data_IF_232877654296
#
_entry.id   IF_232877654296
#
_cell.length_a   1.000
_cell.length_b   1.000
_cell.length_c   1.000
_cell.angle_alpha   90.00
_cell.angle_beta   90.00
_cell.angle_gamma   90.00
#
_symmetry.space_group_name_H-M   'P 1'
#
loop_
_entity.id
_entity.type
_entity.pdbx_description
1 polymer ?
#
# COMPACT_ATOMS: atom_id res chain seq x y z
N UNK A 1 -21.20 -22.38 -11.04
CA UNK A 1 -20.53 -22.85 -9.77
C UNK A 1 -19.19 -21.67 -9.54
N UNK A 2 -18.37 -20.71 -10.60
CA UNK A 2 -17.35 -20.47 -10.26
C UNK A 2 -18.03 -18.69 -9.84
N UNK A 3 -18.83 -18.34 -10.40
CA UNK A 3 -19.37 -17.02 -10.01
C UNK A 3 -20.42 -17.11 -8.63
N UNK A 4 -20.94 -17.96 -8.46
CA UNK A 4 -21.19 -18.36 -6.98
C UNK A 4 -19.86 -18.28 -5.94
N UNK A 5 -19.27 -18.38 -5.72
CA UNK A 5 -17.71 -18.22 -5.05
C UNK A 5 -17.37 -17.23 -5.26
N UNK A 6 -17.19 -16.33 -6.09
CA UNK A 6 -16.73 -14.80 -6.18
C UNK A 6 -17.43 -14.06 -4.88
N UNK A 7 -18.53 -13.91 -4.35
CA UNK A 7 -18.93 -13.05 -3.26
C UNK A 7 -18.27 -13.63 -2.40
N UNK A 8 -17.96 -14.82 -1.61
CA UNK A 8 -17.29 -15.06 -0.80
C UNK A 8 -15.69 -14.55 -0.57
N UNK A 9 -15.30 -14.99 -1.73
CA UNK A 9 -13.88 -14.53 -1.89
C UNK A 9 -13.72 -13.06 -2.05
N UNK A 10 -14.68 -12.08 -2.38
CA UNK A 10 -13.92 -10.58 -1.93
C UNK A 10 -14.33 -10.65 -1.39
N UNK A 11 -15.08 -10.81 -0.46
CA UNK A 11 -15.32 -11.06 1.32
C UNK A 11 -14.12 -11.28 2.17
N UNK A 12 -13.43 -11.93 1.84
CA UNK A 12 -12.21 -12.59 2.35
C UNK A 12 -11.11 -11.92 2.23
N UNK A 13 -11.03 -11.40 1.00
CA UNK A 13 -10.16 -10.10 0.28
C UNK A 13 -10.27 -8.88 0.86
N UNK A 14 -11.58 -8.85 1.30
CA UNK A 14 -11.89 -7.46 2.56
C UNK A 14 -10.99 -7.45 3.59
N UNK A 15 -11.22 -8.85 3.91
CA UNK A 15 -10.87 -9.06 5.61
C UNK A 15 -9.39 -8.81 5.72
N UNK A 16 -8.43 -9.78 4.22
CA UNK A 16 -7.51 -9.78 4.25
C UNK A 16 -6.48 -8.38 4.45
N UNK A 17 -7.21 -7.47 3.50
CA UNK A 17 -6.52 -6.31 3.20
C UNK A 17 -6.51 -5.42 4.57
N UNK A 18 -7.91 -5.54 5.55
CA UNK A 18 -7.74 -5.22 6.99
C UNK A 18 -6.82 -5.41 7.82
N UNK A 19 -6.34 -6.93 7.85
CA UNK A 19 -5.66 -7.73 8.53
C UNK A 19 -3.98 -7.23 7.89
N UNK A 20 -4.09 -7.11 6.78
CA UNK A 20 -2.63 -6.39 6.81
C UNK A 20 -2.29 -4.87 7.31
N UNK A 21 -3.14 -3.79 6.87
CA UNK A 21 -3.09 -2.55 6.86
C UNK A 21 -3.56 -1.74 8.48
N UNK A 22 -4.44 -2.82 9.26
CA UNK A 22 -4.89 -2.03 10.54
C UNK A 22 -3.46 -1.98 11.50
N UNK A 23 -2.93 -3.51 11.15
CA UNK A 23 -2.03 -3.52 12.16
C UNK A 23 -0.74 -2.33 11.94
N UNK A 24 -0.71 -2.14 10.37
CA UNK A 24 0.97 -1.21 10.17
C UNK A 24 0.01 0.17 10.43
N UNK A 25 -1.13 0.64 10.60
CA UNK A 25 -1.53 1.54 11.05
C UNK A 25 -0.95 2.02 12.87
N UNK A 26 -1.15 0.75 13.27
CA UNK A 26 -1.31 1.28 14.93
C UNK A 26 0.28 0.85 14.96
N UNK A 27 1.64 0.30 14.21
CA UNK A 27 2.62 -0.02 14.69
C UNK A 27 3.40 1.88 13.79
N UNK A 28 2.64 2.15 13.38
CA UNK A 28 3.59 3.76 13.08
C UNK A 28 3.01 4.44 14.05
N UNK A 29 1.89 4.71 15.12
CA UNK A 29 1.43 5.26 16.17
C UNK A 29 2.96 5.11 17.17
N UNK A 30 2.66 3.64 17.19
CA UNK A 30 3.95 3.13 18.28
C UNK A 30 5.27 3.27 18.35
N UNK A 31 5.33 3.44 17.02
CA UNK A 31 6.78 4.02 16.77
C UNK A 31 6.90 5.70 16.41
N UNK A 32 6.08 6.24 16.82
CA UNK A 32 6.00 7.96 16.75
C UNK A 32 6.21 7.94 17.90
N UNK A 33 5.09 7.07 19.35
CA UNK A 33 5.72 7.49 20.64
C UNK A 33 6.95 6.88 21.47
N UNK A 34 8.01 6.21 20.35
CA UNK A 34 8.78 6.04 21.10
C UNK A 34 9.33 4.43 21.04
N UNK A 35 8.90 3.32 20.77
CA UNK A 35 8.13 2.35 20.76
C UNK A 35 9.80 2.02 20.48
N UNK A 36 10.68 0.88 21.55
CA UNK A 36 12.12 0.12 21.43
C UNK A 36 11.36 -1.05 20.20
N UNK A 37 10.69 -1.42 20.36
CA UNK A 37 10.76 -2.92 19.70
C UNK A 37 10.09 -2.65 18.00
N UNK A 38 9.32 -1.81 17.90
CA UNK A 38 8.60 -1.15 16.79
C UNK A 38 9.02 0.08 16.53
N UNK A 39 10.06 0.38 15.91
CA UNK A 39 10.84 1.38 14.95
C UNK A 39 10.42 1.63 13.96
N UNK A 40 10.21 3.40 13.17
CA UNK A 40 9.88 3.45 11.75
C UNK A 40 10.95 2.73 10.76
N UNK A 41 12.37 2.61 11.32
CA UNK A 41 13.26 2.11 10.50
C UNK A 41 12.71 0.83 9.90
N UNK A 42 12.42 0.23 10.87
CA UNK A 42 11.71 -1.50 10.48
C UNK A 42 10.80 -1.45 9.79
N UNK A 43 9.77 -0.72 9.99
CA UNK A 43 8.78 -0.27 9.12
C UNK A 43 8.94 -0.55 7.51
N UNK A 44 9.72 0.69 7.75
CA UNK A 44 10.65 1.31 6.39
C UNK A 44 11.42 -0.09 5.22
N UNK A 45 12.39 -0.66 6.29
CA UNK A 45 12.66 -1.92 5.92
C UNK A 45 11.64 -2.84 4.95
N UNK A 46 10.44 -3.28 5.85
CA UNK A 46 9.43 -4.35 5.69
C UNK A 46 8.57 -3.67 4.04
N UNK A 47 8.06 -2.31 4.65
CA UNK A 47 7.62 -1.88 3.02
C UNK A 47 8.01 -1.98 1.94
N UNK A 48 9.62 -1.17 1.84
CA UNK A 48 10.86 -1.57 0.64
C UNK A 48 11.21 -2.85 0.11
N UNK A 49 11.04 -3.89 0.74
CA UNK A 49 10.52 -5.33 0.66
C UNK A 49 9.73 -5.61 -0.25
N UNK A 50 8.49 -5.74 0.76
CA UNK A 50 7.29 -6.02 -0.01
C UNK A 50 6.45 -5.70 -0.82
N UNK A 51 6.60 -4.14 -0.80
CA UNK A 51 5.84 -3.18 -1.47
C UNK A 51 6.35 -3.51 -3.43
N UNK A 52 7.57 -3.85 -3.86
CA UNK A 52 8.43 -3.91 -5.12
C UNK A 52 8.11 -4.92 -5.08
N UNK A 53 7.81 -6.35 -4.36
CA UNK A 53 7.73 -8.15 -4.83
C UNK A 53 5.94 -7.87 -5.38
N UNK A 54 5.39 -7.56 -4.86
CA UNK A 54 4.03 -7.78 -4.73
C UNK A 54 3.58 -6.51 -6.63
N UNK A 55 4.18 -5.39 -6.66
CA UNK A 55 4.92 -4.80 -7.92
C UNK A 55 4.89 -6.22 -8.85
N UNK A 56 5.99 -6.63 -8.51
CA UNK A 56 6.89 -7.83 -9.43
C UNK A 56 5.62 -9.02 -9.69
N UNK A 57 4.76 -8.92 -9.35
CA UNK A 57 3.38 -10.29 -9.44
C UNK A 57 3.13 -10.10 -10.39
N UNK A 58 2.45 -8.94 -11.06
CA UNK A 58 1.99 -8.52 -11.91
C UNK A 58 2.67 -8.92 -13.66
N UNK A 59 3.76 -9.17 -13.62
CA UNK A 59 4.59 -8.96 -14.42
C UNK A 59 4.55 -8.47 -15.77
N UNK A 60 5.15 -8.70 -16.74
CA UNK A 60 5.43 -8.19 -18.03
C UNK A 60 4.56 -9.09 -18.75
N UNK A 61 4.13 -7.80 -20.05
CA UNK A 61 3.16 -8.14 -20.81
C UNK A 61 3.49 -8.70 -21.83
N UNK A 62 3.88 -10.39 -21.82
CA UNK A 62 4.07 -10.87 -22.36
C UNK A 62 2.89 -11.60 -23.24
N UNK A 63 3.24 -11.86 -25.18
CA UNK A 63 2.37 -11.72 -26.15
C UNK A 63 1.27 -11.02 -26.04
N UNK A 64 0.82 -9.73 -26.43
CA UNK A 64 0.72 -7.84 -26.58
C UNK A 64 -1.34 -8.31 -25.77
N UNK A 65 -1.18 -8.29 -25.03
CA UNK A 65 -2.16 -8.62 -24.45
C UNK A 65 -3.07 -9.50 -24.39
N UNK A 66 -2.94 -10.78 -25.23
CA UNK A 66 -3.61 -11.61 -25.84
C UNK A 66 -5.18 -12.49 -24.89
N UNK A 67 -4.49 -11.95 -23.52
CA UNK A 67 -5.85 -12.09 -21.99
C UNK A 67 -6.88 -11.39 -22.14
N UNK A 68 -6.52 -10.12 -21.94
CA UNK A 68 -7.47 -8.60 -22.64
C UNK A 68 -8.18 -8.94 -23.67
N UNK A 69 -7.81 -8.91 -24.95
CA UNK A 69 -7.75 -9.40 -25.98
C UNK A 69 -9.69 -10.61 -25.88
N UNK A 70 -9.26 -11.72 -25.61
CA UNK A 70 -9.61 -12.94 -24.64
C UNK A 70 -10.63 -12.62 -24.11
N UNK A 71 -11.07 -11.52 -23.35
CA UNK A 71 -11.54 -11.18 -21.93
C UNK A 71 -11.77 -11.78 -21.09
N UNK A 72 -10.24 -12.27 -20.66
CA UNK A 72 -10.02 -13.53 -19.67
C UNK A 72 -9.02 -12.36 -18.36
N UNK A 73 -8.54 -11.28 -19.00
CA UNK A 73 -8.15 -10.24 -18.31
C UNK A 73 -8.99 -8.76 -18.31
N UNK A 74 -9.03 -7.99 -17.55
CA UNK A 74 -10.05 -6.95 -17.60
C UNK A 74 -9.20 -5.93 -17.93
N UNK A 75 -7.58 -5.41 -17.76
CA UNK A 75 -6.94 -5.16 -18.28
C UNK A 75 -5.47 -5.32 -18.17
N UNK A 76 -4.56 -4.30 -18.69
CA UNK A 76 -3.03 -4.70 -18.77
C UNK A 76 -2.60 -5.03 -17.83
N UNK A 77 -1.56 -5.57 -17.72
CA UNK A 77 -0.63 -5.43 -16.30
C UNK A 77 0.31 -3.87 -16.17
N UNK A 78 0.75 -3.16 -16.61
CA UNK A 78 0.98 -1.86 -17.00
C UNK A 78 -0.28 -0.89 -16.07
N UNK A 79 -1.19 -1.43 -16.28
CA UNK A 79 -2.31 -0.58 -15.83
C UNK A 79 -3.10 -0.88 -14.72
N UNK A 80 -2.64 -2.31 -14.32
CA UNK A 80 -2.94 -2.97 -13.53
C UNK A 80 -1.78 -2.38 -11.90
N UNK A 81 -0.43 -2.24 -12.57
CA UNK A 81 0.58 -1.91 -11.75
C UNK A 81 0.36 -0.39 -11.17
N UNK A 82 -0.21 0.36 -12.23
CA UNK A 82 -0.28 1.86 -11.97
C UNK A 82 -1.34 2.34 -11.56
N UNK A 83 -2.44 0.92 -11.11
CA UNK A 83 -3.69 1.59 -10.04
C UNK A 83 -2.63 0.72 -8.66
N UNK A 84 -2.19 -0.32 -8.85
CA UNK A 84 -1.33 -1.05 -7.26
C UNK A 84 -0.80 0.41 -6.69
N UNK A 85 0.22 1.02 -7.47
CA UNK A 85 1.22 2.01 -7.14
C UNK A 85 0.12 3.28 -6.66
N UNK A 86 -0.89 3.52 -7.17
CA UNK A 86 -1.89 4.56 -6.20
C UNK A 86 -2.34 3.76 -5.05
N UNK A 87 -2.75 2.76 -5.10
CA UNK A 87 -3.77 2.01 -4.05
C UNK A 87 -2.28 2.14 -2.62
N UNK A 88 -0.96 1.68 -2.97
CA UNK A 88 0.24 1.67 -2.16
C UNK A 88 0.28 3.23 -1.58
N UNK A 89 0.19 4.22 -2.71
CA UNK A 89 0.72 5.49 -2.24
C UNK A 89 -0.60 6.27 -1.18
N UNK A 90 -1.98 5.61 -1.84
CA UNK A 90 -2.83 6.13 -0.61
C UNK A 90 -2.85 5.74 1.19
N UNK A 91 -2.34 4.28 1.10
CA UNK A 91 -1.98 3.82 2.28
C UNK A 91 -0.67 4.26 3.29
N UNK A 92 0.20 4.44 2.02
CA UNK A 92 1.54 5.21 2.59
C UNK A 92 0.93 6.69 2.78
N UNK A 93 0.83 7.69 2.62
CA UNK A 93 -0.21 8.87 2.97
C UNK A 93 -0.94 8.30 4.29
N UNK A 94 -1.65 7.70 4.53
CA UNK A 94 -2.43 7.57 6.07
C UNK A 94 -1.38 7.19 6.90
N UNK A 95 -0.32 6.64 6.37
CA UNK A 95 0.32 6.40 7.53
C UNK A 95 1.18 7.55 7.67
N UNK A 96 2.06 8.18 7.37
CA UNK A 96 2.58 9.38 7.13
C UNK A 96 1.93 10.46 7.82
N UNK A 97 0.57 10.46 7.62
CA UNK A 97 -0.60 11.59 8.58
C UNK A 97 -0.60 10.89 10.00
N UNK A 98 -0.11 9.61 10.09
CA UNK A 98 -0.68 8.86 11.47
C UNK A 98 0.48 9.15 12.54
N UNK A 99 2.05 8.93 11.51
CA UNK A 99 2.90 9.37 12.18
C UNK A 99 2.97 11.04 12.97
N UNK A 100 2.55 11.72 11.52
CA UNK A 100 3.15 13.00 12.06
C UNK A 100 2.27 13.51 13.24
N UNK A 101 0.94 13.20 12.54
CA UNK A 101 -0.31 13.87 14.21
C UNK A 101 0.09 13.22 15.24
N UNK A 102 0.56 11.96 15.39
CA UNK A 102 1.44 11.02 16.51
C UNK A 102 2.40 11.75 17.31
N UNK A 103 3.32 12.14 16.64
CA UNK A 103 4.75 13.33 16.94
C UNK A 103 4.64 14.19 17.02
N UNK A 104 3.50 15.25 16.38
CA UNK A 104 3.60 16.39 16.31
C UNK A 104 2.06 16.81 16.37
N UNK A 105 1.21 16.25 17.65
CA UNK A 105 0.03 16.62 18.23
C UNK A 105 -0.72 17.83 17.91
N UNK A 106 0.59 18.83 17.98
CA UNK A 106 0.13 20.76 17.84
C UNK A 106 -0.11 21.20 16.18
N UNK A 107 0.14 20.39 15.35
CA UNK A 107 0.95 20.66 14.34
C UNK A 107 -0.92 20.27 13.30
N UNK A 108 -1.38 21.73 12.64
CA UNK A 108 -2.30 20.98 12.34
C UNK A 108 -1.71 21.08 10.80
N UNK A 109 -1.38 19.68 10.43
CA UNK A 109 -0.96 19.06 9.20
C UNK A 109 -1.96 18.64 8.10
N UNK A 110 -1.91 19.41 6.49
CA UNK A 110 -3.06 19.34 5.68
C UNK A 110 -2.31 18.01 5.13
N UNK A 111 -3.35 17.18 4.14
CA UNK A 111 -3.30 16.41 3.18
C UNK A 111 -2.17 16.45 2.26
N UNK A 112 -1.76 17.61 1.93
CA UNK A 112 -0.47 18.43 1.05
C UNK A 112 0.64 17.84 1.47
N UNK A 113 0.99 18.65 2.62
CA UNK A 113 1.51 18.66 3.30
C UNK A 113 2.71 17.36 3.65
N UNK A 114 1.60 16.31 3.53
CA UNK A 114 2.06 14.93 3.79
C UNK A 114 2.02 14.16 2.15
N UNK A 115 2.00 14.63 1.35
CA UNK A 115 2.28 14.29 0.30
C UNK A 115 3.83 14.33 -0.45
N UNK A 116 4.11 15.88 0.06
CA UNK A 116 5.61 15.82 -0.70
C UNK A 116 6.60 15.16 0.16
N UNK A 117 6.54 14.14 0.98
CA UNK A 117 7.42 13.40 1.50
C UNK A 117 6.95 11.39 1.08
N UNK A 118 6.38 11.18 0.19
CA UNK A 118 5.95 10.04 -0.41
C UNK A 118 6.45 10.29 -1.92
N UNK A 119 7.19 9.02 -2.18
CA UNK A 119 7.60 8.55 -3.82
C UNK A 119 6.57 7.59 -4.04
N UNK A 120 5.94 7.77 -4.78
CA UNK A 120 5.17 6.30 -4.71
C UNK A 120 5.25 5.24 -5.47
N UNK A 121 6.52 5.57 -6.25
CA UNK A 121 7.26 4.23 -6.79
C UNK A 121 8.37 3.76 -6.22
N UNK A 122 9.20 4.49 -5.33
CA UNK A 122 10.27 3.75 -4.43
C UNK A 122 9.75 3.20 -3.35
N UNK A 123 8.68 3.08 -2.84
CA UNK A 123 8.08 2.99 -1.89
C UNK A 123 8.68 3.62 -0.76
N UNK A 124 9.04 4.77 -0.76
CA UNK A 124 9.76 5.33 0.41
C UNK A 124 8.82 6.10 0.92
N UNK A 125 8.78 5.83 2.10
CA UNK A 125 8.21 6.45 3.76
C UNK A 125 9.51 7.61 3.96
N UNK A 126 9.34 8.81 3.33
CA UNK A 126 10.47 9.88 3.32
C UNK A 126 9.60 10.13 4.91
N UNK A 127 10.62 9.97 5.80
CA UNK A 127 9.92 10.90 6.95
C UNK A 127 10.98 12.50 7.12
N UNK A 128 10.30 13.23 7.79
CA UNK A 128 11.14 14.13 7.92
C UNK A 128 12.40 14.41 8.87
#
# INVERSE_FOLDING_TARGET
PMAESMPQMLREEAFHLATGVVPLRRWVVKAAEGSPMITMEVIQKHLNKWVPRAYEMFGDERGGATNVKWGLKPQKNAESQDQYAKECAKVVRDLNMRYLRARLPELSLTDAEAVEHVDPRAAQVALP
#
